data_IF_645487670667
#
_entry.id   IF_645487670667
#
_cell.length_a   1.000
_cell.length_b   1.000
_cell.length_c   1.000
_cell.angle_alpha   90.00
_cell.angle_beta   90.00
_cell.angle_gamma   90.00
#
_symmetry.space_group_name_H-M   'P 1'
#
loop_
_entity.id
_entity.type
_entity.pdbx_description
1 polymer ?
#
# COMPACT_ATOMS: atom_id res chain seq x y z
N UNK A 1 25.20 -4.79 -12.28
CA UNK A 1 23.92 -4.61 -11.96
C UNK A 1 22.96 -4.84 -12.66
N UNK A 2 21.97 -5.78 -12.63
CA UNK A 2 20.87 -6.00 -13.90
C UNK A 2 19.31 -5.82 -13.19
N UNK A 3 18.98 -5.20 -12.31
CA UNK A 3 17.55 -4.92 -11.46
C UNK A 3 18.12 -3.87 -10.87
N UNK A 4 16.31 -3.31 -10.88
CA UNK A 4 16.35 -2.07 -10.48
C UNK A 4 14.87 -2.15 -9.74
N UNK A 5 14.62 -1.39 -8.67
CA UNK A 5 12.94 -1.17 -8.08
C UNK A 5 12.05 -0.38 -9.52
N UNK A 6 10.84 -0.72 -10.02
CA UNK A 6 10.11 0.11 -10.82
C UNK A 6 8.75 0.38 -10.33
N UNK A 7 8.73 1.61 -10.48
CA UNK A 7 7.39 2.34 -10.56
C UNK A 7 6.41 1.59 -11.40
N UNK A 8 5.18 1.02 -10.60
CA UNK A 8 4.02 0.87 -11.45
C UNK A 8 2.65 1.40 -11.31
N UNK A 9 2.87 2.44 -10.69
CA UNK A 9 1.67 3.81 -10.66
C UNK A 9 2.05 5.07 -9.73
N UNK A 10 1.58 6.04 -10.42
CA UNK A 10 2.17 7.23 -10.25
C UNK A 10 0.32 7.97 -9.73
N UNK A 11 -0.37 8.03 -8.17
CA UNK A 11 -1.09 8.84 -7.79
C UNK A 11 -0.64 10.07 -8.08
N UNK A 12 -2.24 11.03 -7.83
CA UNK A 12 -1.94 12.52 -8.25
C UNK A 12 -2.09 12.83 -6.92
N UNK A 13 -0.22 13.68 -6.94
CA UNK A 13 0.37 14.40 -5.59
C UNK A 13 -0.66 15.52 -5.07
N UNK A 14 -0.43 16.47 -5.69
CA UNK A 14 -1.17 17.66 -5.87
C UNK A 14 -1.66 18.49 -7.29
N UNK A 15 -3.33 19.34 -6.56
CA UNK A 15 -2.97 20.01 -7.86
C UNK A 15 -3.21 21.78 -7.29
N UNK A 16 -2.70 22.64 -8.37
CA UNK A 16 -2.17 23.80 -8.46
C UNK A 16 -3.50 24.83 -9.38
N UNK A 17 -4.17 25.36 -9.02
CA UNK A 17 -5.15 26.54 -9.36
C UNK A 17 -4.11 27.29 -10.11
N UNK A 18 -5.06 28.68 -11.21
CA UNK A 18 -3.95 29.73 -11.92
C UNK A 18 -4.11 30.70 -10.62
N UNK A 19 -4.86 30.83 -9.42
CA UNK A 19 -4.29 31.52 -8.32
C UNK A 19 -2.92 31.17 -7.86
N UNK A 20 -2.84 30.13 -7.49
CA UNK A 20 -1.82 29.06 -6.89
C UNK A 20 -2.15 28.67 -5.73
N UNK A 21 -4.01 28.32 -5.55
CA UNK A 21 -4.64 27.67 -4.53
C UNK A 21 -4.05 26.27 -5.04
N UNK A 22 -3.77 25.63 -3.65
CA UNK A 22 -3.11 24.31 -3.63
C UNK A 22 -4.47 23.22 -2.99
N UNK A 23 -4.33 21.56 -3.46
CA UNK A 23 -5.22 20.69 -3.40
C UNK A 23 -3.86 19.68 -3.04
N UNK A 24 -3.62 19.16 -1.63
CA UNK A 24 -2.50 17.78 -1.60
C UNK A 24 -3.64 16.48 -0.83
N UNK A 25 -2.69 15.52 -1.96
CA UNK A 25 -3.41 14.14 -1.70
C UNK A 25 -2.55 13.56 -0.77
N UNK A 26 -2.75 12.96 0.08
CA UNK A 26 -1.74 11.98 1.06
C UNK A 26 -2.32 10.56 0.80
N UNK A 27 -1.25 9.83 0.62
CA UNK A 27 -1.51 8.46 0.57
C UNK A 27 -1.00 7.40 1.59
N UNK A 28 -1.65 6.20 2.15
CA UNK A 28 -1.01 5.35 2.96
C UNK A 28 -0.62 4.42 2.03
N UNK A 29 0.64 3.26 1.98
CA UNK A 29 1.13 2.32 1.15
C UNK A 29 1.20 1.28 1.77
N UNK A 30 0.39 -0.14 1.00
CA UNK A 30 0.48 -1.32 1.72
C UNK A 30 1.95 -1.40 0.03
N UNK A 31 2.54 -2.41 1.82
CA UNK A 31 3.92 -3.10 1.11
C UNK A 31 3.74 -4.71 1.14
N UNK A 32 4.51 -5.39 0.23
CA UNK A 32 4.79 -7.12 -0.21
C UNK A 32 6.22 -7.35 -0.62
N UNK A 33 6.49 -8.73 -0.69
CA UNK A 33 7.73 -9.11 -1.28
C UNK A 33 7.73 -9.96 -2.29
N UNK A 34 8.50 -10.11 -3.11
CA UNK A 34 8.26 -11.19 -4.11
C UNK A 34 10.04 -11.31 -4.40
N UNK A 35 9.86 -12.76 -4.81
CA UNK A 35 11.75 -13.72 -4.95
C UNK A 35 12.31 -13.25 -6.74
N UNK A 36 13.09 -12.44 -6.17
CA UNK A 36 13.89 -12.16 -7.72
C UNK A 36 15.42 -12.93 -7.67
N UNK A 37 15.61 -12.62 -8.87
CA UNK A 37 17.32 -13.53 -9.42
C UNK A 37 17.24 -14.83 -8.79
N UNK A 38 16.57 -15.54 -8.83
CA UNK A 38 16.43 -16.96 -9.14
C UNK A 38 17.90 -17.54 -10.42
N UNK A 39 18.36 -18.81 -9.81
CA UNK A 39 19.47 -18.90 -11.15
C UNK A 39 19.83 -20.72 -10.50
N UNK A 40 20.92 -21.25 -11.41
CA UNK A 40 21.63 -22.19 -10.73
C UNK A 40 22.37 -21.59 -9.93
N UNK A 41 22.80 -20.85 -9.95
CA UNK A 41 24.37 -19.72 -8.97
C UNK A 41 23.10 -19.06 -7.46
N UNK A 42 22.17 -19.25 -8.02
CA UNK A 42 21.29 -18.24 -6.65
C UNK A 42 20.46 -19.31 -6.48
N UNK A 43 19.56 -20.50 -6.30
CA UNK A 43 18.96 -21.08 -5.82
C UNK A 43 17.65 -20.74 -4.33
N UNK A 44 18.34 -19.55 -4.00
CA UNK A 44 17.32 -18.77 -2.39
C UNK A 44 16.57 -18.08 -3.35
N UNK A 45 17.36 -17.13 -4.25
CA UNK A 45 16.87 -15.86 -4.59
C UNK A 45 16.81 -14.42 -3.47
N UNK A 46 16.06 -13.95 -3.86
CA UNK A 46 16.31 -12.63 -3.31
C UNK A 46 14.83 -12.04 -2.81
N UNK A 47 14.33 -11.80 -1.32
CA UNK A 47 13.26 -11.39 -1.57
C UNK A 47 13.42 -9.86 -1.25
N UNK A 48 12.34 -9.36 -2.43
CA UNK A 48 13.09 -7.50 -2.45
C UNK A 48 11.11 -7.17 -1.92
N UNK A 49 11.38 -6.38 -1.07
CA UNK A 49 10.32 -5.13 -0.42
C UNK A 49 9.93 -4.23 -1.81
N UNK A 50 9.13 -3.95 -2.17
CA UNK A 50 7.83 -3.15 -3.28
C UNK A 50 6.62 -2.86 -1.84
N UNK A 51 6.11 -1.45 -2.97
CA UNK A 51 4.61 -0.58 -2.55
C UNK A 51 3.70 -1.64 -3.29
N UNK A 52 3.18 -2.56 -2.77
CA UNK A 52 2.01 -3.46 -3.39
C UNK A 52 0.87 -2.47 -4.05
N UNK A 53 0.25 -1.48 -3.21
CA UNK A 53 -1.24 -1.01 -2.90
C UNK A 53 -0.47 0.35 -2.10
N UNK A 54 -1.66 1.00 -2.30
CA UNK A 54 -2.18 2.20 -1.71
C UNK A 54 -3.68 3.03 -1.43
N UNK A 55 -4.01 3.46 -0.41
CA UNK A 55 -5.32 4.17 -0.73
C UNK A 55 -5.09 5.55 0.09
N UNK A 56 -5.80 6.21 -0.12
CA UNK A 56 -5.86 8.15 0.14
C UNK A 56 -6.36 8.06 1.43
N UNK A 57 -5.22 8.82 2.15
CA UNK A 57 -6.26 8.94 3.65
C UNK A 57 -6.31 10.02 3.90
N UNK A 58 -5.70 10.99 3.17
CA UNK A 58 -6.36 12.68 3.34
C UNK A 58 -6.03 13.39 2.04
N UNK A 59 -7.28 14.39 1.76
CA UNK A 59 -7.07 15.70 0.81
C UNK A 59 -6.88 16.94 2.08
N UNK A 60 -5.88 18.13 1.63
CA UNK A 60 -5.80 19.11 2.17
C UNK A 60 -6.34 20.21 1.65
N UNK A 61 -6.83 21.24 1.72
CA UNK A 61 -7.32 22.00 0.50
C UNK A 61 -7.36 23.42 1.42
N UNK A 62 -6.98 24.80 0.24
CA UNK A 62 -6.95 26.10 1.23
C UNK A 62 -6.08 26.28 1.97
N UNK A 63 -4.84 25.95 1.01
CA UNK A 63 -3.81 26.83 1.37
C UNK A 63 -3.06 27.63 0.22
N UNK A 64 -1.98 27.97 -0.11
CA UNK A 64 -1.09 28.51 -1.41
C UNK A 64 -0.23 28.13 -1.76
N UNK A 65 0.33 27.52 -2.97
CA UNK A 65 1.46 27.21 -3.27
C UNK A 65 2.76 27.67 -2.59
N UNK A 66 2.63 29.17 -2.57
CA UNK A 66 3.76 29.94 -2.16
C UNK A 66 4.33 29.78 -0.67
N UNK A 67 3.08 29.55 0.41
CA UNK A 67 3.43 29.27 1.59
C UNK A 67 3.01 27.82 2.11
N UNK A 68 2.90 26.82 1.20
CA UNK A 68 2.58 25.72 1.58
C UNK A 68 3.63 24.59 2.46
N UNK A 69 4.67 25.44 2.61
CA UNK A 69 6.06 24.77 3.80
C UNK A 69 5.47 25.50 5.01
N UNK A 70 5.28 26.17 5.01
CA UNK A 70 5.09 27.54 6.51
C UNK A 70 3.62 27.14 7.04
N UNK A 71 2.65 27.58 6.17
CA UNK A 71 1.41 27.49 6.29
C UNK A 71 0.38 26.18 6.35
N UNK A 72 -0.83 25.94 7.40
CA UNK A 72 -1.41 24.81 7.20
C UNK A 72 -2.64 25.03 6.81
N UNK A 73 -2.98 24.05 6.08
CA UNK A 73 -4.22 24.15 4.70
C UNK A 73 -5.65 24.56 5.63
N UNK A 74 -6.59 25.22 5.44
CA UNK A 74 -7.29 25.21 6.30
C UNK A 74 -8.56 24.36 6.45
N UNK A 75 -8.43 23.71 5.22
CA UNK A 75 -9.42 22.82 5.38
C UNK A 75 -8.77 20.89 5.09
N UNK A 76 -9.55 20.03 5.49
CA UNK A 76 -8.82 18.61 5.01
C UNK A 76 -10.14 17.70 5.06
N UNK A 77 -10.26 16.98 4.55
CA UNK A 77 -10.71 15.39 4.15
C UNK A 77 -9.83 14.15 4.80
N UNK A 78 -10.47 13.90 5.76
CA UNK A 78 -10.22 12.40 6.08
C UNK A 78 -10.52 11.39 5.62
N UNK A 79 -9.74 10.16 5.18
CA UNK A 79 -10.75 8.93 4.62
C UNK A 79 -9.73 7.63 5.81
N UNK A 80 -10.87 7.42 6.29
CA UNK A 80 -11.21 6.00 7.41
C UNK A 80 -10.94 4.82 6.73
N UNK A 81 -10.08 3.99 6.45
CA UNK A 81 -10.16 2.53 6.32
C UNK A 81 -10.46 1.51 6.79
N UNK A 82 -11.24 0.05 6.77
CA UNK A 82 -11.29 -0.89 7.11
C UNK A 82 -10.45 -2.08 6.25
N UNK A 83 -10.28 -3.14 6.68
CA UNK A 83 -9.70 -4.62 6.19
C UNK A 83 -10.97 -5.03 5.14
N UNK A 84 -10.16 -5.49 4.38
CA UNK A 84 -11.61 -6.20 3.42
C UNK A 84 -12.29 -7.54 4.09
N UNK A 85 -11.67 -8.18 5.16
CA UNK A 85 -12.25 -9.28 5.99
C UNK A 85 -13.33 -9.19 6.34
N UNK A 86 -14.19 -10.21 6.94
CA UNK A 86 -15.03 -10.54 7.76
C UNK A 86 -14.44 -10.71 9.11
N UNK A 87 -15.43 -9.15 9.59
CA UNK A 87 -15.35 -9.45 11.04
C UNK A 87 -16.38 -10.37 11.94
N UNK A 88 -15.70 -10.70 13.13
CA UNK A 88 -16.95 -11.49 14.03
C UNK A 88 -17.00 -10.85 15.44
N UNK A 89 -18.08 -10.14 15.68
CA UNK A 89 -17.79 -9.34 17.01
C UNK A 89 -17.34 -10.67 18.17
N UNK A 90 -16.41 -9.60 18.71
CA UNK A 90 -15.77 -10.28 20.26
C UNK A 90 -14.94 -11.49 20.03
N UNK A 91 -14.74 -11.82 18.38
CA UNK A 91 -14.06 -12.65 18.07
C UNK A 91 -13.12 -12.54 17.20
N UNK A 92 -12.80 -11.83 15.70
CA UNK A 92 -12.21 -11.41 15.04
C UNK A 92 -12.64 -10.17 14.43
N UNK A 93 -11.42 -9.23 15.05
CA UNK A 93 -11.54 -7.94 14.96
C UNK A 93 -10.93 -7.46 13.28
N UNK A 94 -10.32 -8.83 12.40
CA UNK A 94 -9.73 -8.10 10.90
C UNK A 94 -8.11 -7.30 11.78
N UNK A 95 -7.59 -7.51 12.53
CA UNK A 95 -6.06 -7.04 12.76
C UNK A 95 -5.41 -6.94 11.35
N UNK A 96 -4.81 -6.60 10.81
CA UNK A 96 -3.80 -6.89 9.96
C UNK A 96 -3.07 -7.43 9.80
N UNK A 97 -2.30 -8.06 11.11
CA UNK A 97 -1.04 -8.83 11.27
C UNK A 97 -1.52 -10.55 11.62
N UNK A 98 -3.40 -10.38 11.49
CA UNK A 98 -4.08 -11.59 11.63
C UNK A 98 -4.33 -12.29 10.43
N UNK A 99 -3.98 -11.67 8.74
CA UNK A 99 -3.96 -12.00 7.83
C UNK A 99 -2.82 -12.79 8.04
N UNK A 100 -3.02 -14.54 8.12
CA UNK A 100 -2.53 -15.61 8.36
C UNK A 100 -2.64 -16.37 7.52
N UNK A 101 -1.58 -17.43 7.09
CA UNK A 101 -2.76 -18.80 6.41
C UNK A 101 -3.77 -19.73 7.08
N UNK A 102 -3.76 -19.19 8.60
CA UNK A 102 -4.61 -20.21 9.18
C UNK A 102 -6.21 -19.16 9.27
N UNK A 103 -6.25 -17.94 8.92
CA UNK A 103 -7.20 -17.11 9.09
C UNK A 103 -7.32 -16.78 7.76
N UNK A 104 -6.69 -16.88 6.37
CA UNK A 104 -7.28 -16.82 5.20
C UNK A 104 -8.43 -16.88 4.65
N UNK A 105 -9.11 -17.56 5.14
CA UNK A 105 -10.66 -17.63 5.00
C UNK A 105 -11.11 -16.41 5.59
N UNK A 106 -10.77 -15.86 6.44
CA UNK A 106 -11.85 -14.36 6.66
C UNK A 106 -11.43 -13.22 5.72
N UNK A 107 -10.67 -13.32 5.00
CA UNK A 107 -10.31 -12.28 3.73
C UNK A 107 -10.74 -12.88 2.02
N UNK A 108 -11.72 -13.37 2.00
CA UNK A 108 -12.52 -14.39 0.79
C UNK A 108 -11.50 -13.81 -0.77
N UNK A 109 -11.50 -12.15 -0.42
CA UNK A 109 -11.38 -11.51 -1.79
C UNK A 109 -10.09 -11.15 -1.73
N UNK A 110 -8.90 -11.74 -0.80
CA UNK A 110 -7.70 -10.74 -0.80
C UNK A 110 -7.08 -11.95 -0.95
N UNK A 111 -6.12 -11.72 -2.56
CA UNK A 111 -5.38 -13.20 -2.88
C UNK A 111 -4.03 -13.27 -1.87
N UNK A 112 -4.08 -13.89 -0.83
CA UNK A 112 -3.55 -14.23 0.28
C UNK A 112 -2.51 -15.33 -0.27
N UNK A 113 -1.96 -16.21 -0.90
CA UNK A 113 -1.27 -16.75 -1.88
C UNK A 113 -0.17 -15.64 -2.86
N UNK A 114 -0.66 -14.44 -2.93
CA UNK A 114 0.16 -13.40 -3.39
C UNK A 114 0.65 -12.87 -2.56
N UNK A 115 1.09 -13.24 -1.00
CA UNK A 115 1.48 -12.36 0.14
C UNK A 115 2.82 -13.36 0.77
N UNK A 116 3.97 -12.09 0.84
CA UNK A 116 4.98 -12.86 0.45
C UNK A 116 5.83 -12.09 2.29
N UNK A 117 6.45 -12.63 3.11
CA UNK A 117 6.48 -12.26 3.70
C UNK A 117 8.11 -11.73 4.20
N UNK A 118 8.41 -10.94 5.22
CA UNK A 118 10.20 -10.90 5.18
C UNK A 118 10.95 -11.83 5.18
N UNK A 119 10.35 -13.31 5.91
CA UNK A 119 11.23 -14.24 6.24
C UNK A 119 10.17 -15.49 5.52
N UNK A 120 10.68 -16.82 5.60
CA UNK A 120 9.92 -17.70 5.61
C UNK A 120 9.55 -17.95 3.45
N UNK A 121 8.53 -18.85 3.12
CA UNK A 121 8.54 -19.26 1.53
C UNK A 121 8.04 -18.42 1.04
N UNK A 122 8.30 -18.07 0.32
CA UNK A 122 7.77 -17.36 -1.01
C UNK A 122 8.08 -17.19 -2.58
N UNK A 123 7.22 -18.09 -3.37
CA UNK A 123 7.45 -18.15 -5.11
C UNK A 123 6.97 -17.25 -5.67
N UNK A 124 6.19 -16.22 -5.18
CA UNK A 124 6.31 -15.13 -6.27
C UNK A 124 7.24 -14.60 -7.05
N UNK A 125 7.88 -14.95 -8.34
CA UNK A 125 8.47 -14.26 -9.21
C UNK A 125 8.74 -12.98 -9.43
N UNK A 126 7.59 -12.01 -9.48
CA UNK A 126 7.13 -10.91 -9.80
C UNK A 126 6.32 -10.14 -8.84
N UNK A 127 6.25 -8.78 -8.89
CA UNK A 127 5.33 -8.34 -7.79
C UNK A 127 4.22 -8.95 -8.07
N UNK A 128 2.95 -8.24 -7.36
CA UNK A 128 2.27 -8.54 -7.55
C UNK A 128 0.74 -7.23 -6.85
N UNK A 129 -0.54 -6.88 -7.20
CA UNK A 129 -0.59 -5.68 -7.43
C UNK A 129 -2.16 -6.21 -6.64
N UNK A 130 -2.82 -5.42 -5.22
CA UNK A 130 -3.87 -5.61 -4.73
C UNK A 130 -3.58 -5.19 -3.49
N UNK A 131 -4.89 -5.22 -2.56
CA UNK A 131 -5.29 -4.33 -1.48
C UNK A 131 -5.90 -5.04 -0.40
N UNK A 132 -5.61 -5.00 0.77
CA UNK A 132 -6.36 -5.02 2.04
C UNK A 132 -7.47 -4.11 2.79
N UNK A 133 -7.68 -3.23 2.19
CA UNK A 133 -8.22 -1.90 2.24
C UNK A 133 -9.33 -1.74 1.50
N UNK A 134 -10.66 -1.56 2.65
CA UNK A 134 -11.56 -1.40 1.65
C UNK A 134 -12.06 0.85 2.29
N UNK A 135 -13.16 1.42 1.89
CA UNK A 135 -12.97 2.76 1.84
C UNK A 135 -14.75 2.31 2.71
#
# INVERSE_FOLDING_TARGET
ASWCKQAWRWNLDFVVDTRGGLITHTYGTETNRYKRGISTANPTGTLEQYTRGGHLEKITYGSNLSDAATVKPTAQVLFETAERCLPEKDVFDCAPEKLTAANQTKWPDVPFDQKCEATGTCENYSPTFWSTKRL
#
